data_IF_390062766661
#
_entry.id   IF_390062766661
#
_cell.length_a   1.000
_cell.length_b   1.000
_cell.length_c   1.000
_cell.angle_alpha   90.00
_cell.angle_beta   90.00
_cell.angle_gamma   90.00
#
_symmetry.space_group_name_H-M   'P 1'
#
loop_
_entity.id
_entity.type
_entity.pdbx_description
1 polymer ?
#
# COMPACT_ATOMS: atom_id res chain seq x y z
N UNK A 1 6.73 19.29 -1.25
CA UNK A 1 7.01 19.03 -0.17
C UNK A 1 6.87 18.09 0.57
N UNK A 2 7.61 17.97 2.03
CA UNK A 2 8.56 17.29 2.60
C UNK A 2 7.15 16.57 3.97
N UNK A 3 7.21 15.24 3.54
CA UNK A 3 6.35 14.51 4.06
C UNK A 3 6.65 14.19 5.54
N UNK A 4 5.66 14.76 6.54
CA UNK A 4 6.03 14.08 7.94
C UNK A 4 6.94 13.08 8.10
N UNK A 5 7.70 13.32 8.74
CA UNK A 5 8.57 11.92 9.74
C UNK A 5 7.92 10.64 9.96
N UNK A 6 6.72 11.20 10.69
CA UNK A 6 6.12 9.75 11.19
C UNK A 6 5.11 9.48 10.36
N UNK A 7 4.53 10.28 9.35
CA UNK A 7 3.28 9.80 8.23
C UNK A 7 4.49 8.91 7.20
N UNK A 8 5.81 9.35 6.77
CA UNK A 8 6.74 8.24 6.01
C UNK A 8 6.84 7.09 6.93
N UNK A 9 7.26 6.99 7.93
CA UNK A 9 7.40 6.09 8.86
C UNK A 9 6.31 4.64 8.60
N UNK A 10 4.94 5.42 8.81
CA UNK A 10 3.89 4.69 8.87
C UNK A 10 3.78 4.05 7.66
N UNK A 11 3.94 4.68 6.28
CA UNK A 11 3.73 4.23 5.02
C UNK A 11 4.56 3.49 4.70
N UNK A 12 6.11 3.48 5.43
CA UNK A 12 7.33 2.36 5.39
C UNK A 12 6.75 1.10 6.04
N UNK A 13 6.47 1.40 7.44
CA UNK A 13 5.17 -0.16 8.07
C UNK A 13 4.36 -0.94 6.96
N UNK A 14 3.57 0.24 6.59
CA UNK A 14 2.52 -0.40 5.74
C UNK A 14 3.18 -1.41 4.46
N UNK A 15 4.49 -0.68 3.58
CA UNK A 15 4.60 -1.28 2.36
C UNK A 15 5.58 -2.80 2.90
N UNK A 16 6.18 -2.16 4.32
CA UNK A 16 6.88 -3.92 4.79
C UNK A 16 6.04 -5.08 5.00
N UNK A 17 4.74 -4.36 5.58
CA UNK A 17 3.92 -5.45 5.65
C UNK A 17 3.05 -5.80 4.76
N UNK A 18 2.83 -5.31 3.41
CA UNK A 18 2.33 -5.54 2.84
C UNK A 18 3.26 -6.66 1.64
N UNK A 19 4.49 -7.17 1.90
CA UNK A 19 4.97 -7.67 1.35
C UNK A 19 5.20 -8.89 2.17
N UNK A 20 4.42 -9.24 3.90
CA UNK A 20 4.31 -10.40 4.61
C UNK A 20 3.32 -11.25 4.04
N UNK A 21 2.47 -11.20 3.35
CA UNK A 21 1.79 -12.43 3.16
C UNK A 21 0.68 -12.34 4.21
N UNK A 22 0.66 -11.49 5.28
CA UNK A 22 -0.51 -11.39 6.36
C UNK A 22 -1.38 -10.18 6.42
N UNK A 23 -2.33 -10.68 5.86
CA UNK A 23 -3.24 -9.29 5.68
C UNK A 23 -3.62 -8.84 7.13
N UNK A 24 -4.11 -9.60 8.03
CA UNK A 24 -4.14 -9.12 9.44
C UNK A 24 -3.42 -8.20 9.86
N UNK A 25 -2.27 -8.86 9.38
CA UNK A 25 -0.64 -7.47 9.96
C UNK A 25 -0.72 -6.13 9.13
N UNK A 26 -0.58 -6.19 7.86
CA UNK A 26 -1.29 -5.05 7.05
C UNK A 26 -2.62 -4.40 7.72
N UNK A 27 -3.60 -4.70 7.71
CA UNK A 27 -4.82 -4.21 8.31
C UNK A 27 -4.69 -3.72 9.53
N UNK A 28 -3.56 -4.07 10.71
CA UNK A 28 -3.39 -3.21 11.63
C UNK A 28 -2.25 -2.23 11.39
N UNK A 29 -1.51 -2.61 10.95
CA UNK A 29 -0.34 -1.70 10.47
C UNK A 29 -0.81 -0.28 9.97
N UNK A 30 -2.34 -0.37 9.16
CA UNK A 30 -3.18 0.74 8.44
C UNK A 30 -3.69 1.37 9.68
N UNK A 31 -4.45 0.25 10.66
CA UNK A 31 -5.05 0.84 11.59
C UNK A 31 -4.83 1.99 12.52
N UNK A 32 -3.14 1.37 12.54
CA UNK A 32 -2.19 2.18 14.13
C UNK A 32 -2.39 3.81 13.32
N UNK A 33 -2.63 3.87 12.24
CA UNK A 33 -2.42 5.13 11.65
C UNK A 33 -3.88 5.76 10.98
N UNK A 34 -4.64 5.13 11.09
CA UNK A 34 -5.98 5.44 11.03
C UNK A 34 -6.03 5.64 9.00
N UNK A 35 -5.44 5.01 8.53
CA UNK A 35 -5.37 4.75 7.17
C UNK A 35 -6.42 3.69 6.01
N UNK A 36 -7.30 4.26 5.32
CA UNK A 36 -8.15 3.40 4.66
C UNK A 36 -7.32 2.25 3.58
N UNK A 37 -7.95 1.40 3.90
CA UNK A 37 -7.00 0.19 3.06
C UNK A 37 -7.41 0.99 1.36
N UNK A 38 -8.64 1.01 0.99
CA UNK A 38 -8.85 1.31 -0.39
C UNK A 38 -7.95 2.77 -1.16
N UNK A 39 -7.76 3.37 -0.21
CA UNK A 39 -6.86 4.60 -0.41
C UNK A 39 -5.15 4.41 -0.25
N UNK A 40 -5.08 3.67 0.30
CA UNK A 40 -3.57 2.82 -0.05
C UNK A 40 -3.24 2.18 -1.13
N UNK A 41 -4.15 1.41 -0.89
CA UNK A 41 -4.14 0.31 -2.29
C UNK A 41 -4.42 1.03 -4.14
N UNK A 42 -4.98 2.38 -4.21
CA UNK A 42 -5.13 2.60 -4.84
C UNK A 42 -3.99 4.30 -5.01
N UNK A 43 -3.04 4.30 -3.81
CA UNK A 43 -2.01 6.20 -4.05
C UNK A 43 -1.26 5.15 -3.78
N UNK A 44 -0.75 3.96 -2.83
CA UNK A 44 0.68 4.09 -2.20
C UNK A 44 1.76 3.35 -3.22
N UNK A 45 2.55 3.46 -3.10
CA UNK A 45 3.52 3.00 -4.15
C UNK A 45 5.16 2.57 -3.58
N UNK A 46 5.41 1.28 -3.44
CA UNK A 46 6.67 0.83 -2.89
C UNK A 46 7.62 0.54 -3.35
N UNK A 47 8.63 1.68 -3.36
CA UNK A 47 9.84 1.23 -4.00
C UNK A 47 9.53 1.28 -5.61
N UNK A 48 8.94 1.78 -5.96
CA UNK A 48 8.65 2.19 -8.04
C UNK A 48 7.37 1.44 -8.19
N UNK A 49 7.22 0.66 -7.29
CA UNK A 49 5.74 -0.54 -7.57
C UNK A 49 4.44 -0.11 -7.24
N UNK A 50 2.81 -0.12 -7.38
CA UNK A 50 2.20 -0.07 -6.74
C UNK A 50 2.22 -0.78 -5.71
N UNK A 51 1.54 -0.50 -4.29
CA UNK A 51 1.94 -1.60 -3.04
C UNK A 51 1.31 -2.98 -3.56
N UNK A 52 0.04 -3.46 -4.33
CA UNK A 52 -0.81 -4.82 -4.47
C UNK A 52 0.64 -5.21 -5.69
N UNK A 53 1.19 -4.66 -6.72
CA UNK A 53 2.49 -5.19 -7.62
C UNK A 53 3.59 -5.59 -6.91
N UNK A 54 3.99 -4.15 -5.66
CA UNK A 54 5.14 -4.95 -4.70
C UNK A 54 4.91 -6.25 -3.77
N UNK A 55 3.30 -6.42 -3.29
CA UNK A 55 3.26 -7.66 -2.63
C UNK A 55 3.24 -8.59 -3.45
N UNK A 56 2.74 -8.93 -4.92
CA UNK A 56 3.36 -9.74 -5.55
C UNK A 56 4.74 -10.07 -5.83
N UNK A 57 5.03 -9.42 -6.51
CA UNK A 57 6.30 -9.84 -6.99
C UNK A 57 7.20 -10.24 -5.32
N UNK A 58 6.70 -9.97 -4.27
CA UNK A 58 7.62 -10.61 -3.21
C UNK A 58 6.37 -11.85 -2.77
N UNK A 59 5.53 -12.25 -3.45
CA UNK A 59 4.95 -13.32 -3.02
C UNK A 59 3.59 -13.51 -1.99
N UNK A 60 3.49 -12.53 -1.85
CA UNK A 60 2.49 -11.65 -1.10
C UNK A 60 0.65 -11.58 -1.31
N UNK A 61 0.69 -12.88 -2.26
CA UNK A 61 -0.73 -12.76 -2.61
C UNK A 61 -1.98 -12.66 -2.20
N UNK A 62 -2.09 -13.07 -0.80
CA UNK A 62 -2.87 -12.79 -0.03
C UNK A 62 -3.17 -11.51 0.59
N UNK A 63 -2.01 -10.98 0.85
CA UNK A 63 -2.34 -9.46 0.95
C UNK A 63 -2.56 -8.71 -0.64
N UNK A 64 -1.92 -9.01 -1.54
CA UNK A 64 -2.18 -8.25 -2.68
C UNK A 64 -4.08 -8.68 -3.58
N UNK A 65 -4.21 -9.38 -2.88
CA UNK A 65 -5.67 -9.71 -3.26
C UNK A 65 -6.37 -8.94 -2.14
N UNK A 66 -6.37 -9.08 -1.25
CA UNK A 66 -6.98 -8.36 0.03
C UNK A 66 -7.03 -6.52 -0.41
N UNK A 67 -6.03 -6.09 -0.65
CA UNK A 67 -5.60 -4.86 -1.63
C UNK A 67 -6.31 -4.80 -2.78
N UNK A 68 -6.56 -5.69 -3.85
CA UNK A 68 -7.62 -5.92 -4.92
C UNK A 68 -9.05 -6.03 -4.91
N UNK A 69 -9.42 -6.69 -3.51
CA UNK A 69 -11.02 -6.73 -3.07
C UNK A 69 -11.22 -5.55 -2.32
N UNK A 70 -10.09 -4.69 -2.04
CA UNK A 70 -10.67 -3.09 -1.65
C UNK A 70 -11.14 -2.47 -2.46
N UNK A 71 -10.25 -2.13 -3.50
CA UNK A 71 -10.66 -1.48 -4.29
C UNK A 71 -12.15 -1.24 -5.24
N UNK A 72 -12.59 -2.17 -5.21
CA UNK A 72 -13.31 -3.00 -5.92
C UNK A 72 -13.38 -2.90 -7.49
N UNK A 73 -14.31 -2.63 -7.92
CA UNK A 73 -14.23 -2.19 -9.89
C UNK A 73 -13.94 -0.83 -10.19
N UNK A 74 -12.64 -0.64 -9.67
CA UNK A 74 -11.76 0.51 -10.11
C UNK A 74 -11.46 0.27 -11.83
N UNK A 75 -11.69 1.60 -12.72
CA UNK A 75 -11.24 1.39 -14.20
C UNK A 75 -10.06 2.06 -14.15
N UNK A 76 -8.96 1.97 -15.25
CA UNK A 76 -8.00 1.72 -14.60
C UNK A 76 -7.37 3.49 -14.70
N UNK A 77 -8.37 4.37 -15.51
CA UNK A 77 -8.55 5.60 -15.55
C UNK A 77 -8.58 5.84 -14.41
N UNK A 78 -9.50 5.74 -13.24
CA UNK A 78 -9.31 5.91 -11.62
C UNK A 78 -7.80 6.20 -11.55
N UNK A 79 -7.58 4.94 -11.24
CA UNK A 79 -5.88 4.55 -10.85
C UNK A 79 -5.10 5.29 -11.05
N UNK A 80 -5.07 5.76 -12.39
CA UNK A 80 -4.24 7.01 -12.85
C UNK A 80 -4.49 8.61 -12.75
N UNK A 81 -5.62 8.48 -12.74
CA UNK A 81 -6.08 10.33 -11.76
C UNK A 81 -5.27 10.33 -10.84
N UNK A 82 -5.24 9.78 -9.76
CA UNK A 82 -5.30 9.61 -8.47
C UNK A 82 -3.62 9.59 -8.06
N UNK A 83 -3.77 10.79 -7.16
CA UNK A 83 -2.76 11.43 -6.02
C UNK A 83 -1.66 10.19 -5.89
N UNK A 84 -0.25 9.67 -6.32
CA UNK A 84 0.11 8.97 -5.77
C UNK A 84 1.02 9.29 -5.16
N UNK A 85 1.62 8.11 -3.95
CA UNK A 85 2.17 8.73 -2.67
C UNK A 85 3.76 7.82 -3.32
N UNK A 86 5.11 8.07 -3.43
CA UNK A 86 5.86 7.61 -3.75
C UNK A 86 6.92 6.98 -1.66
N UNK A 87 6.84 5.77 -1.68
CA UNK A 87 7.57 5.56 -1.04
C UNK A 87 8.58 4.85 -0.76
N UNK A 88 10.02 5.12 -0.75
CA UNK A 88 10.98 4.46 -0.82
C UNK A 88 11.93 4.34 0.17
N UNK A 89 12.34 2.98 0.35
CA UNK A 89 13.00 2.67 1.63
C UNK A 89 14.23 1.29 1.68
N UNK A 90 14.41 1.10 2.04
CA UNK A 90 15.53 -0.20 2.52
C UNK A 90 15.20 -0.88 2.84
N UNK A 91 14.87 -2.14 2.37
CA UNK A 91 14.46 -3.50 2.60
C UNK A 91 14.63 -4.07 4.04
#
# INVERSE_FOLDING_TARGET
MAMDKQVERALIKVCKSAASNKPIRMKVAMEDYNLSTHDVALKVMCNGDDIITFAETRGAYKTASRLQNSIGGVEIIDVAKADKIYVNFIE
#
